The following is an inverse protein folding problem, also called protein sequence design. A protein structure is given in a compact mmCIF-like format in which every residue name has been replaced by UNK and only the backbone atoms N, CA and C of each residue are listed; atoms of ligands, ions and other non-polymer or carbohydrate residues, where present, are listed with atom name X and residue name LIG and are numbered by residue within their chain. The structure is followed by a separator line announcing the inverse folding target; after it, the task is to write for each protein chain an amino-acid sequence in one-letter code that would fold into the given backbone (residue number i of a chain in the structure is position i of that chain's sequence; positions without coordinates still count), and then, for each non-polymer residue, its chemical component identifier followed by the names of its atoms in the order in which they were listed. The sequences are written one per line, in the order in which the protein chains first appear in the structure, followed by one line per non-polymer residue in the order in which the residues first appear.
data_IF_941931226048
#
_entry.id   IF_941931226048
#
_cell.length_a   1.000
_cell.length_b   1.000
_cell.length_c   1.000
_cell.angle_alpha   90.00
_cell.angle_beta   90.00
_cell.angle_gamma   90.00
#
_symmetry.space_group_name_H-M   'P 1'
#
loop_
_entity.id
_entity.type
_entity.pdbx_description
1 polymer ?
#
# COMPACT_ATOMS: atom_id res chain seq x y z
N UNK A 1 18.58 -10.89 -7.32
CA UNK A 1 16.75 -10.62 -7.36
C UNK A 1 16.06 -9.45 -7.00
N UNK A 2 15.83 -8.62 -8.30
CA UNK A 2 15.51 -7.26 -7.67
C UNK A 2 13.96 -7.36 -6.73
N UNK A 3 13.79 -6.18 -5.96
CA UNK A 3 12.97 -6.42 -4.74
C UNK A 3 11.26 -5.90 -5.86
N UNK A 4 10.25 -6.37 -5.39
CA UNK A 4 9.38 -5.22 -5.86
C UNK A 4 9.01 -3.98 -5.57
N UNK A 5 9.41 -3.30 -4.31
CA UNK A 5 9.85 -1.87 -4.15
C UNK A 5 10.49 -1.46 -5.32
N UNK A 6 11.66 -2.32 -5.70
CA UNK A 6 12.61 -1.78 -6.82
C UNK A 6 12.08 -1.17 -8.05
N UNK A 7 11.36 -2.56 -8.20
CA UNK A 7 10.85 -2.61 -9.72
C UNK A 7 9.96 -1.79 -10.19
N UNK A 8 9.07 -1.47 -8.91
CA UNK A 8 8.01 -0.20 -9.05
C UNK A 8 8.97 1.15 -9.08
N UNK A 9 10.02 1.44 -8.56
CA UNK A 9 10.63 2.33 -8.54
C UNK A 9 11.17 2.55 -10.30
N UNK A 10 11.76 1.40 -10.66
CA UNK A 10 12.18 1.47 -11.85
C UNK A 10 10.98 2.07 -13.21
N UNK A 11 9.59 1.75 -12.68
CA UNK A 11 8.92 1.80 -13.41
C UNK A 11 8.05 3.44 -13.86
N UNK A 12 8.81 4.07 -12.30
CA UNK A 12 8.46 5.48 -12.31
C UNK A 12 7.32 6.02 -11.44
N UNK A 13 7.40 4.30 -10.43
CA UNK A 13 6.52 4.87 -9.04
C UNK A 13 6.85 5.49 -7.94
N UNK A 14 5.89 6.09 -7.74
CA UNK A 14 6.84 6.61 -6.19
C UNK A 14 6.09 5.60 -4.93
N UNK A 15 7.18 4.88 -4.64
CA UNK A 15 7.12 3.80 -3.57
C UNK A 15 8.15 3.64 -3.09
N UNK A 16 7.64 2.82 -1.43
CA UNK A 16 8.70 3.28 -0.06
C UNK A 16 8.19 1.76 0.51
N UNK A 17 9.29 1.05 1.16
CA UNK A 17 8.81 0.33 1.81
C UNK A 17 9.45 0.43 3.18
N UNK A 18 8.84 -0.19 4.27
CA UNK A 18 9.20 -0.50 6.08
C UNK A 18 10.44 -0.99 6.52
N UNK A 19 11.15 -1.21 6.95
CA UNK A 19 11.74 0.54 7.52
C UNK A 19 12.01 1.15 6.56
N UNK A 20 11.76 2.22 7.00
CA UNK A 20 12.16 3.71 6.31
C UNK A 20 12.89 4.66 7.17
N UNK A 21 12.90 5.93 6.55
CA UNK A 21 13.53 7.01 7.36
C UNK A 21 12.75 7.60 8.40
N UNK A 22 11.17 7.78 8.31
CA UNK A 22 10.10 7.96 8.68
C UNK A 22 9.26 6.38 9.33
N UNK A 23 9.54 5.49 9.29
CA UNK A 23 9.38 3.69 9.46
C UNK A 23 9.64 3.19 10.03
N UNK A 24 9.83 3.06 11.44
CA UNK A 24 10.82 2.17 12.23
C UNK A 24 10.39 0.29 11.66
N UNK A 25 11.02 -0.50 11.57
CA UNK A 25 10.56 -2.00 11.39
C UNK A 25 9.65 -2.60 12.53
N UNK A 26 10.06 -2.09 13.68
CA UNK A 26 9.64 -2.63 14.57
C UNK A 26 7.79 -1.46 15.01
N UNK A 27 7.51 -1.05 13.90
CA UNK A 27 6.29 0.08 13.70
C UNK A 27 4.77 -1.27 14.20
N UNK A 28 4.07 -0.74 14.70
CA UNK A 28 2.53 -1.34 14.95
C UNK A 28 2.25 -0.95 13.45
N UNK A 29 1.01 -1.82 13.69
CA UNK A 29 -0.08 -1.55 12.18
C UNK A 29 -0.72 -0.30 12.51
N UNK A 30 -1.16 0.57 13.67
CA UNK A 30 -1.15 1.45 13.99
C UNK A 30 -0.39 2.65 13.76
N UNK A 31 0.62 2.39 14.13
CA UNK A 31 2.00 3.44 13.40
C UNK A 31 2.46 3.25 12.25
N UNK A 32 2.20 2.21 11.44
CA UNK A 32 2.40 2.58 10.25
C UNK A 32 1.18 3.16 9.40
N UNK A 33 0.08 2.97 9.92
CA UNK A 33 -1.19 3.88 9.08
C UNK A 33 -0.82 5.85 9.41
N UNK A 34 -0.67 5.77 10.89
CA UNK A 34 -0.10 7.13 11.10
C UNK A 34 0.51 7.66 10.61
N UNK A 35 1.92 7.02 9.86
CA UNK A 35 2.92 6.91 9.35
C UNK A 35 2.56 7.69 7.95
N UNK A 36 1.88 6.88 7.20
CA UNK A 36 1.56 6.71 5.82
C UNK A 36 0.47 7.95 5.77
N UNK A 37 -0.59 7.98 6.78
CA UNK A 37 -1.61 9.48 6.65
C UNK A 37 -0.52 10.90 6.64
N UNK A 38 0.19 10.87 7.75
CA UNK A 38 1.08 12.12 7.84
C UNK A 38 2.28 12.11 6.17
N UNK A 39 2.43 11.48 6.01
CA UNK A 39 3.27 11.30 4.45
C UNK A 39 2.49 11.68 3.17
N UNK A 40 1.15 11.39 3.53
CA UNK A 40 -0.26 11.76 2.11
C UNK A 40 0.15 10.31 1.47
N UNK A 41 0.64 9.05 1.72
CA UNK A 41 0.46 7.71 1.08
C UNK A 41 -0.37 7.21 1.18
N UNK A 42 -0.75 6.22 0.23
CA UNK A 42 -1.65 5.12 0.47
C UNK A 42 -0.93 4.03 0.82
N UNK A 43 -1.11 3.11 1.82
CA UNK A 43 -0.38 1.90 2.23
C UNK A 43 -0.90 0.44 1.90
N UNK A 44 0.16 -0.03 1.27
CA UNK A 44 -0.12 -1.62 0.89
C UNK A 44 0.11 -2.71 1.84
N UNK A 45 -0.53 -3.37 2.56
CA UNK A 45 -0.44 -4.50 3.18
C UNK A 45 -1.31 -5.79 3.02
N UNK A 46 -0.29 -6.85 3.91
CA UNK A 46 -0.96 -8.38 3.76
C UNK A 46 -1.94 -8.84 4.82
N UNK A 47 -1.72 -7.53 5.85
CA UNK A 47 -2.44 -7.83 7.32
C UNK A 47 -3.87 -7.19 7.11
N UNK A 48 -4.49 -8.16 6.42
CA UNK A 48 -5.55 -7.49 6.06
C UNK A 48 -6.79 -7.75 7.01
N UNK A 49 -6.99 -8.28 8.42
CA UNK A 49 -8.23 -7.96 9.30
C UNK A 49 -7.66 -7.09 9.82
N UNK A 50 -6.32 -6.80 10.34
CA UNK A 50 -6.25 -5.35 11.22
C UNK A 50 -6.33 -4.11 10.82
N UNK A 51 -5.76 -4.16 9.31
CA UNK A 51 -6.20 -2.91 8.30
C UNK A 51 -7.39 -2.82 8.01
N UNK A 52 -8.60 -3.58 7.77
CA UNK A 52 -10.00 -3.68 7.79
C UNK A 52 -10.77 -2.46 9.04
N UNK A 53 -9.98 -3.19 10.15
CA UNK A 53 -10.72 -2.86 11.77
C UNK A 53 -9.70 -1.43 11.46
N UNK A 54 -7.97 -0.97 11.18
CA UNK A 54 -8.11 0.22 11.47
C UNK A 54 -8.72 1.22 10.75
N UNK A 55 -9.39 0.39 9.08
CA UNK A 55 -9.66 1.70 8.41
C UNK A 55 -10.81 2.18 9.54
N UNK A 56 -11.91 1.49 10.14
CA UNK A 56 -13.38 2.05 10.73
C UNK A 56 -12.89 3.03 11.00
N UNK A 57 -12.12 3.12 12.03
CA UNK A 57 -11.73 4.16 13.08
C UNK A 57 -10.92 5.30 12.27
N UNK A 58 -10.13 5.02 11.43
CA UNK A 58 -9.42 6.23 11.18
C UNK A 58 -9.93 6.72 9.18
N UNK A 59 -11.35 7.04 9.40
CA UNK A 59 -11.52 7.60 7.63
C UNK A 59 -10.59 8.94 7.33
N UNK A 60 -9.82 8.54 7.86
CA UNK A 60 -8.84 10.25 7.33
C UNK A 60 -7.64 9.35 6.42
N UNK A 61 -7.70 7.88 6.24
CA UNK A 61 -6.58 7.30 5.64
C UNK A 61 -6.56 8.10 4.28
N UNK A 62 -5.40 8.08 3.66
CA UNK A 62 -5.20 7.92 2.41
C UNK A 62 -4.96 7.17 1.16
N UNK A 63 -5.89 6.03 2.05
CA UNK A 63 -5.67 4.81 0.92
C UNK A 63 -5.56 3.64 2.04
N UNK A 64 -5.73 2.58 1.55
CA UNK A 64 -5.31 1.64 2.18
C UNK A 64 -5.80 0.16 0.90
N UNK A 65 -4.67 -0.40 0.55
CA UNK A 65 -4.43 -1.54 -0.45
C UNK A 65 -4.53 -2.72 0.34
N UNK A 66 -5.17 -3.90 0.45
CA UNK A 66 -5.40 -5.16 0.76
C UNK A 66 -5.04 -5.97 0.25
N UNK A 67 -4.37 -6.88 -0.02
CA UNK A 67 -4.15 -8.18 -0.84
C UNK A 67 -3.43 -9.27 0.30
N UNK A 68 -4.20 -10.75 -0.19
CA UNK A 68 -3.11 -11.42 0.25
C UNK A 68 -1.75 -11.98 -0.60
N UNK A 69 -0.81 -12.67 0.17
CA UNK A 69 0.34 -12.61 -0.13
C UNK A 69 0.35 -13.77 -1.58
N UNK A 70 1.01 -13.09 -2.56
CA UNK A 70 1.22 -13.65 -3.82
C UNK A 70 2.67 -13.19 -4.34
N UNK A 71 2.77 -14.23 -5.40
CA UNK A 71 4.23 -14.00 -6.05
C UNK A 71 4.43 -12.94 -6.71
N UNK A 72 5.48 -12.46 -6.73
CA UNK A 72 5.80 -11.20 -7.61
C UNK A 72 5.79 -10.75 -9.32
N UNK A 73 5.23 -12.34 -9.76
CA UNK A 73 4.78 -12.09 -10.99
C UNK A 73 3.41 -11.70 -11.08
N UNK A 74 2.77 -12.22 -10.05
CA UNK A 74 1.59 -11.39 -9.99
C UNK A 74 1.21 -10.05 -9.20
N UNK A 75 1.91 -9.72 -8.09
CA UNK A 75 2.23 -8.40 -7.44
C UNK A 75 2.84 -7.38 -8.44
N UNK A 76 3.22 -7.49 -9.05
CA UNK A 76 4.30 -6.46 -10.13
C UNK A 76 3.24 -5.65 -11.13
N UNK A 77 2.65 -6.60 -11.53
CA UNK A 77 2.05 -6.43 -13.14
C UNK A 77 0.56 -5.34 -12.36
N UNK A 78 -0.13 -6.27 -11.85
CA UNK A 78 -1.12 -5.74 -10.76
C UNK A 78 -1.43 -4.21 -10.09
N UNK A 79 0.05 -4.18 -9.17
CA UNK A 79 0.39 -2.61 -8.79
C UNK A 79 1.15 -1.50 -9.72
N UNK A 80 1.31 -2.41 -10.88
CA UNK A 80 1.56 -1.38 -11.83
C UNK A 80 0.63 -0.30 -12.21
N UNK A 81 -0.02 -1.59 -12.95
CA UNK A 81 -1.36 -1.32 -13.64
C UNK A 81 -2.14 0.02 -12.80
N UNK A 82 -2.47 -0.78 -11.64
CA UNK A 82 -3.06 0.07 -10.43
C UNK A 82 -2.87 1.75 -10.25
N UNK A 83 -1.74 1.32 -10.10
CA UNK A 83 -1.06 2.97 -9.62
C UNK A 83 -0.76 3.84 -10.84
N UNK A 84 -0.76 2.99 -12.54
CA UNK A 84 -0.27 4.02 -14.03
C UNK A 84 -2.18 4.15 -13.55
N UNK A 85 -3.17 3.85 -13.29
CA UNK A 85 -4.89 3.88 -13.69
C UNK A 85 -5.46 4.77 -12.53
N UNK A 86 -4.62 5.10 -11.37
CA UNK A 86 -5.42 5.51 -10.16
C UNK A 86 -4.53 7.26 -9.81
N UNK A 87 -5.75 7.58 -9.67
CA UNK A 87 -4.74 9.06 -8.62
C UNK A 87 -4.80 8.87 -7.31
N UNK A 88 -3.58 9.93 -6.56
CA UNK A 88 -4.13 9.94 -5.05
C UNK A 88 -5.22 10.03 -4.53
N UNK A 89 -5.91 11.00 -4.71
CA UNK A 89 -7.23 11.78 -4.69
C UNK A 89 -8.76 10.79 -4.63
N UNK A 90 -8.55 9.67 -5.53
CA UNK A 90 -9.56 8.56 -5.50
C UNK A 90 -9.49 7.76 -4.33
N UNK A 91 -7.91 7.90 -3.61
CA UNK A 91 -7.74 6.70 -2.41
C UNK A 91 -8.51 7.30 -1.11
N UNK A 92 -8.27 8.38 -0.66
CA UNK A 92 -8.51 9.19 0.35
C UNK A 92 -10.00 8.58 1.39
N UNK A 93 -9.47 8.02 2.09
CA UNK A 93 -10.83 7.36 2.95
C UNK A 93 -11.18 6.32 2.36
N UNK A 94 -10.09 5.24 1.23
CA UNK A 94 -10.82 3.88 0.28
C UNK A 94 -10.20 2.84 0.76
N UNK A 95 -10.89 1.85 1.11
CA UNK A 95 -10.05 0.49 1.48
C UNK A 95 -10.27 -0.29 -0.23
N UNK A 96 -9.23 -0.36 -0.42
CA UNK A 96 -9.32 -1.19 -2.01
C UNK A 96 -9.10 -2.31 -1.87
N UNK A 97 -9.23 -3.59 -2.80
CA UNK A 97 -8.34 -4.68 -2.76
C UNK A 97 -7.56 -4.53 -4.18
N UNK A 98 -6.08 -5.38 -4.07
CA UNK A 98 -5.60 -5.86 -4.83
C UNK A 98 -6.34 -7.15 -6.05
N UNK A 99 -6.71 -7.31 -5.72
CA UNK A 99 -7.38 -8.86 -6.60
C UNK A 99 -8.24 -8.12 -7.45
N UNK A 100 -8.88 -6.81 -7.45
CA UNK A 100 -9.60 -6.57 -8.09
C UNK A 100 -8.86 -6.13 -9.46
N UNK A 101 -7.39 -6.00 -9.31
CA UNK A 101 -6.53 -5.02 -10.29
C UNK A 101 -6.31 -6.43 -10.92
N UNK A 102 -6.40 -7.84 -10.82
CA UNK A 102 -5.50 -8.74 -10.98
C UNK A 102 -6.12 -9.29 -12.56
N UNK A 103 -5.28 -9.17 -13.76
CA UNK A 103 -5.84 -10.26 -14.62
C UNK A 103 -5.78 -11.59 -14.94
#
# INVERSE_FOLDING_TARGET
MISLTRALIERGHDVTRTPNDWMASDATDKEQLFGAITQGRIIFTFNVRDFIVLAKSHPDNKGILLSSQKPMSILLPALDYLLSETEAEEWVGKVRWLNDWIK
#
